data_IF_610031708864
#
_entry.id   IF_610031708864
#
_cell.length_a   1.000
_cell.length_b   1.000
_cell.length_c   1.000
_cell.angle_alpha   90.00
_cell.angle_beta   90.00
_cell.angle_gamma   90.00
#
_symmetry.space_group_name_H-M   'P 1'
#
loop_
_entity.id
_entity.type
_entity.pdbx_description
1 polymer ?
#
# COMPACT_ATOMS: atom_id res chain seq x y z
N UNK A 1 -12.95 -12.82 -13.24
CA UNK A 1 -11.61 -11.91 -12.71
C UNK A 1 -11.41 -11.74 -11.30
N UNK A 2 -11.01 -13.36 -10.98
CA UNK A 2 -11.04 -14.28 -9.57
C UNK A 2 -10.42 -14.47 -8.92
N UNK A 3 -9.00 -13.51 -8.81
CA UNK A 3 -7.78 -14.06 -7.93
C UNK A 3 -7.43 -13.09 -7.52
N UNK A 4 -7.21 -11.55 -7.33
CA UNK A 4 -7.08 -10.16 -7.06
C UNK A 4 -6.80 -10.50 -5.60
N UNK A 5 -5.46 -10.47 -5.31
CA UNK A 5 -5.34 -10.47 -3.68
C UNK A 5 -5.27 -9.42 -3.29
N UNK A 6 -6.60 -9.18 -2.41
CA UNK A 6 -7.06 -8.23 -2.14
C UNK A 6 -7.91 -8.76 -0.88
N UNK A 7 -7.79 -7.37 0.25
CA UNK A 7 -8.16 -7.94 1.48
C UNK A 7 -8.68 -6.34 2.47
N UNK A 8 -9.36 -6.81 3.88
CA UNK A 8 -9.08 -5.39 4.35
C UNK A 8 -8.18 -5.08 5.35
N UNK A 9 -7.77 -3.88 5.32
CA UNK A 9 -6.83 -3.38 6.54
C UNK A 9 -7.07 -2.27 6.97
N UNK A 10 -6.23 -1.77 7.60
CA UNK A 10 -6.05 -0.47 8.53
C UNK A 10 -5.16 0.18 7.97
N UNK A 11 -5.26 1.72 7.79
CA UNK A 11 -3.70 2.44 7.67
C UNK A 11 -4.01 3.54 9.22
N UNK A 12 -3.07 3.55 9.96
CA UNK A 12 -3.10 3.70 11.29
C UNK A 12 -4.59 3.80 12.06
N UNK A 13 -5.80 4.31 12.31
CA UNK A 13 -6.59 4.03 12.63
C UNK A 13 -7.99 4.14 11.75
N UNK A 14 -7.62 4.23 10.26
CA UNK A 14 -8.93 4.21 9.05
C UNK A 14 -8.72 3.06 8.64
N UNK A 15 -9.99 2.30 8.51
CA UNK A 15 -10.41 1.24 7.55
C UNK A 15 -10.17 1.39 5.97
N UNK A 16 -9.47 0.43 5.74
CA UNK A 16 -9.55 0.33 3.78
C UNK A 16 -9.27 -0.60 3.17
N UNK A 17 -9.14 -0.80 1.99
CA UNK A 17 -8.70 -1.65 1.45
C UNK A 17 -6.96 -1.94 0.93
N UNK A 18 -7.22 -2.85 1.02
CA UNK A 18 -5.47 -3.22 0.45
C UNK A 18 -5.82 -4.42 -1.03
N UNK A 19 -4.43 -3.91 -2.34
CA UNK A 19 -4.32 -5.10 -2.52
C UNK A 19 -2.82 -5.23 -2.47
N UNK A 20 -2.55 -6.62 -2.61
CA UNK A 20 -0.95 -7.39 -2.81
C UNK A 20 -0.50 -7.07 -4.07
N UNK A 21 0.47 -6.21 -4.88
CA UNK A 21 1.10 -6.39 -5.72
C UNK A 21 2.35 -6.87 -6.10
N UNK A 22 2.91 -8.06 -6.23
CA UNK A 22 4.21 -8.67 -6.61
C UNK A 22 4.64 -8.19 -7.96
N UNK A 23 4.27 -6.95 -8.63
CA UNK A 23 4.68 -6.17 -9.68
C UNK A 23 6.04 -5.11 -9.73
N UNK A 24 6.03 -4.63 -8.33
CA UNK A 24 7.03 -3.35 -8.16
C UNK A 24 7.31 -3.46 -6.88
N UNK A 25 8.18 -2.47 -6.07
CA UNK A 25 8.56 -2.36 -4.84
C UNK A 25 7.80 -1.09 -4.36
N UNK A 26 7.22 -0.34 -4.68
CA UNK A 26 6.46 1.12 -4.17
C UNK A 26 5.46 0.47 -3.10
N UNK A 27 5.13 0.88 -1.94
CA UNK A 27 3.92 1.48 -1.49
C UNK A 27 3.54 2.45 -1.65
N UNK A 28 1.71 2.28 -1.93
CA UNK A 28 1.12 3.35 -2.18
C UNK A 28 0.00 3.40 -1.10
N UNK A 29 -0.60 4.77 -1.51
CA UNK A 29 -1.68 4.82 0.21
C UNK A 29 -2.45 6.36 -0.30
N UNK A 30 -3.82 5.89 -0.88
CA UNK A 30 -4.54 7.24 -0.73
C UNK A 30 -3.98 8.64 0.25
N UNK A 31 -3.90 9.24 -0.11
CA UNK A 31 -3.80 10.95 0.35
C UNK A 31 -4.70 10.93 1.75
N UNK A 32 -5.96 10.88 1.12
CA UNK A 32 -7.14 11.32 2.48
C UNK A 32 -7.02 10.63 3.68
N UNK A 33 -6.02 9.13 3.65
CA UNK A 33 -6.12 8.29 4.54
C UNK A 33 -5.00 8.58 5.22
N UNK A 34 -3.89 9.26 4.80
CA UNK A 34 -2.46 9.88 5.55
C UNK A 34 -2.81 10.93 6.18
N UNK A 35 -2.46 11.20 7.98
CA UNK A 35 -2.54 12.29 8.37
C UNK A 35 -1.95 12.96 8.15
N UNK A 36 -1.80 14.43 7.88
CA UNK A 36 -0.43 15.56 7.74
C UNK A 36 0.87 15.41 8.61
N UNK A 37 0.45 14.88 9.98
CA UNK A 37 1.29 14.68 10.64
C UNK A 37 2.54 13.43 10.24
N UNK A 38 2.07 12.83 9.28
CA UNK A 38 2.74 11.53 8.87
C UNK A 38 3.70 11.45 7.57
N UNK A 39 3.02 12.80 7.22
CA UNK A 39 4.23 13.40 5.52
C UNK A 39 5.48 13.36 6.55
N UNK A 40 6.72 13.25 5.52
CA UNK A 40 7.77 13.44 5.91
C UNK A 40 8.45 14.75 5.21
N UNK A 41 8.11 15.56 4.69
CA UNK A 41 8.04 16.31 3.96
C UNK A 41 9.26 16.32 2.60
N UNK A 42 9.41 15.07 2.34
CA UNK A 42 9.52 15.05 0.24
C UNK A 42 8.69 14.25 -0.34
N UNK A 43 9.27 14.13 -1.72
CA UNK A 43 8.22 13.68 -2.90
C UNK A 43 8.89 12.49 -3.48
N UNK A 44 8.75 11.56 -4.12
CA UNK A 44 9.28 10.84 -5.29
C UNK A 44 8.52 10.63 -6.11
N UNK A 45 8.68 10.45 -7.00
CA UNK A 45 8.32 10.51 -8.57
C UNK A 45 7.88 8.58 -9.40
N UNK A 46 6.67 8.79 -9.48
CA UNK A 46 6.33 7.72 -9.42
C UNK A 46 5.52 7.74 -11.35
N UNK A 47 6.15 6.47 -11.93
CA UNK A 47 5.39 6.16 -13.13
C UNK A 47 4.06 5.43 -13.06
N UNK A 48 3.61 5.49 -13.53
CA UNK A 48 2.30 5.05 -13.28
C UNK A 48 1.97 3.57 -14.42
N UNK A 49 1.00 3.27 -14.51
CA UNK A 49 0.86 1.72 -15.84
C UNK A 49 0.38 2.62 -16.93
N UNK A 50 -0.27 3.88 -16.87
CA UNK A 50 -0.65 4.30 -18.59
C UNK A 50 0.48 5.13 -18.49
N UNK A 51 1.65 5.20 -18.01
CA UNK A 51 2.88 5.99 -18.41
C UNK A 51 3.28 7.28 -17.63
N UNK A 52 1.99 7.79 -17.36
CA UNK A 52 1.74 9.02 -16.96
C UNK A 52 3.37 9.37 -15.25
N UNK A 53 3.94 10.52 -15.21
CA UNK A 53 4.87 10.53 -14.26
C UNK A 53 4.01 11.65 -13.38
N UNK A 54 3.74 10.98 -12.14
CA UNK A 54 3.17 11.92 -10.70
C UNK A 54 4.32 12.48 -9.68
N UNK A 55 4.62 13.49 -9.28
CA UNK A 55 5.16 13.60 -8.07
C UNK A 55 4.35 13.41 -7.08
N UNK A 56 4.37 12.48 -6.03
CA UNK A 56 3.84 12.02 -5.07
C UNK A 56 4.66 12.48 -3.49
N UNK A 57 3.73 12.79 -2.61
CA UNK A 57 4.13 13.65 -1.16
C UNK A 57 5.17 11.66 -0.82
N UNK A 58 5.48 11.46 0.48
CA UNK A 58 5.78 10.65 1.23
C UNK A 58 5.57 10.76 2.50
N UNK A 59 5.33 9.40 3.24
CA UNK A 59 4.87 9.34 4.65
C UNK A 59 5.22 8.47 5.26
N UNK A 60 5.30 8.08 6.82
CA UNK A 60 5.86 7.31 7.15
C UNK A 60 4.57 6.85 8.02
N UNK A 61 3.55 5.50 7.71
CA UNK A 61 2.13 5.12 8.34
C UNK A 61 2.59 3.56 8.92
N UNK A 62 1.73 3.37 9.83
CA UNK A 62 1.03 2.24 10.17
C UNK A 62 0.12 1.56 9.50
N UNK A 63 0.53 0.22 8.50
CA UNK A 63 -0.11 -0.56 8.19
C UNK A 63 -0.73 -1.93 8.67
N UNK A 64 -1.93 -2.22 9.47
CA UNK A 64 -2.27 -3.53 9.59
C UNK A 64 -3.21 -4.22 8.33
N UNK A 65 -2.77 -5.29 7.78
CA UNK A 65 -3.20 -6.48 6.86
C UNK A 65 -2.38 -7.70 6.88
N UNK A 66 -3.76 -8.79 6.56
CA UNK A 66 -2.74 -9.97 5.76
C UNK A 66 -1.59 -10.24 5.73
N UNK A 67 -1.84 -9.00 4.95
CA UNK A 67 -0.14 -8.83 3.60
C UNK A 67 1.08 -8.41 3.94
N UNK A 68 1.14 -7.54 5.31
CA UNK A 68 2.09 -7.20 5.91
C UNK A 68 1.08 -6.13 6.80
N UNK A 69 2.23 -6.21 8.40
CA UNK A 69 1.94 -5.64 9.19
C UNK A 69 3.13 -4.64 9.86
N UNK A 70 3.05 -3.27 10.26
CA UNK A 70 4.43 -2.79 10.70
C UNK A 70 3.96 -0.98 10.35
N UNK A 71 5.09 -0.30 10.17
CA UNK A 71 5.46 0.47 9.73
C UNK A 71 6.04 0.64 8.26
N UNK A 72 5.78 1.67 7.28
CA UNK A 72 5.78 1.44 6.19
C UNK A 72 5.84 2.50 5.33
N UNK A 73 7.19 3.37 4.32
CA UNK A 73 6.90 4.46 3.86
C UNK A 73 6.40 4.13 3.02
N UNK A 74 5.26 5.20 2.38
CA UNK A 74 4.39 4.86 1.29
C UNK A 74 4.18 6.79 0.39
N UNK A 75 4.06 5.86 -0.53
CA UNK A 75 3.98 7.09 -1.83
C UNK A 75 2.10 7.45 -1.97
N UNK A 76 1.76 8.91 -1.28
CA UNK A 76 0.34 9.66 -1.45
C UNK A 76 0.06 9.84 -2.84
N UNK A 77 -1.21 8.79 -3.20
CA UNK A 77 -1.83 9.07 -4.58
C UNK A 77 -3.27 9.78 -4.34
N UNK A 78 -3.66 10.64 -4.77
CA UNK A 78 -4.74 11.19 -4.55
C UNK A 78 -5.76 10.15 -5.03
N UNK A 79 -6.13 9.20 -6.06
CA UNK A 79 -7.15 8.59 -6.39
C UNK A 79 -6.73 7.45 -6.96
N UNK A 80 -5.87 6.94 -5.86
CA UNK A 80 -5.64 5.29 -6.74
C UNK A 80 -6.83 4.36 -6.69
N UNK A 81 -6.85 3.18 -7.28
CA UNK A 81 -7.63 2.35 -7.84
C UNK A 81 -8.01 1.88 -6.35
N UNK A 82 -7.30 1.23 -5.21
CA UNK A 82 -7.21 0.75 -4.05
C UNK A 82 -6.71 1.47 -3.03
N UNK A 83 -7.50 1.52 -1.70
CA UNK A 83 -6.62 2.81 -0.81
C UNK A 83 -5.57 2.43 -0.50
N UNK A 84 -4.95 0.99 -0.55
CA UNK A 84 -3.46 0.39 -0.33
C UNK A 84 -3.20 -0.16 -1.10
N UNK A 85 -2.02 0.20 -1.70
CA UNK A 85 -1.11 -1.12 -2.70
C UNK A 85 -0.03 -1.29 -1.91
N UNK A 86 0.23 -2.81 -2.11
CA UNK A 86 1.39 -3.02 -0.83
C UNK A 86 2.46 -3.84 -1.91
N UNK A 87 3.22 -3.56 -2.45
CA UNK A 87 3.95 -4.45 -3.39
C UNK A 87 5.22 -5.11 -2.89
N UNK A 88 6.28 -5.64 -3.40
CA UNK A 88 7.54 -6.39 -2.58
C UNK A 88 8.46 -5.33 -1.75
N UNK A 89 7.86 -5.25 -0.52
CA UNK A 89 8.47 -4.79 0.44
C UNK A 89 8.76 -6.13 1.38
N UNK A 90 10.24 -5.89 2.44
CA UNK A 90 10.43 -6.45 3.34
C UNK A 90 9.41 -6.77 4.28
N UNK A 91 9.28 -8.07 4.62
CA UNK A 91 8.05 -8.19 5.47
C UNK A 91 6.62 -8.32 4.54
N UNK A 92 6.23 -8.47 3.83
CA UNK A 92 5.18 -8.40 3.04
C UNK A 92 5.02 -9.99 2.45
N UNK A 93 3.99 -10.50 2.64
CA UNK A 93 3.31 -11.78 2.69
C UNK A 93 2.52 -12.42 1.84
N UNK A 94 2.95 -12.84 1.38
CA UNK A 94 2.25 -13.46 -0.22
C UNK A 94 0.80 -14.18 0.13
N UNK A 95 -0.34 -14.00 -0.92
CA UNK A 95 -1.57 -14.54 -0.80
C UNK A 95 -1.86 -16.21 -0.35
N UNK A 96 -0.63 -16.63 -1.18
CA UNK A 96 -0.92 -18.14 -1.36
C UNK A 96 -0.06 -19.04 0.02
N UNK A 97 1.08 -18.12 0.73
CA UNK A 97 1.31 -18.77 1.80
C UNK A 97 0.86 -18.35 2.73
N UNK A 98 -0.32 -17.16 3.17
CA UNK A 98 -1.59 -17.47 4.19
C UNK A 98 -2.55 -18.20 3.88
N UNK A 99 -2.65 -19.10 2.59
CA UNK A 99 -3.55 -20.14 2.58
C UNK A 99 -3.28 -21.11 3.22
N UNK A 100 -2.17 -21.42 3.02
CA UNK A 100 -1.57 -22.78 3.48
C UNK A 100 -1.03 -22.44 4.95
N UNK A 101 -1.09 -22.13 5.65
CA UNK A 101 -1.26 -21.70 7.28
C UNK A 101 -2.17 -21.98 7.93
N UNK A 102 -3.18 -22.51 7.18
CA UNK A 102 -4.74 -22.63 7.71
C UNK A 102 -5.01 -23.86 7.65
N UNK A 103 -4.46 -24.88 7.31
CA UNK A 103 -4.49 -26.40 6.94
C UNK A 103 -3.27 -27.36 8.25
#
# INVERSE_FOLDING_TARGET
MDNMPVSKCRVEDKPAIILRDTGNNTVIARESLVPRAALTGTSCMLQLANGKCVLAPEAKVFIESPFFTGMALVSCLKSPLYDVVISNVRGAQDFEDLARKTD
#
